data_IF_005654383108
#
_entry.id   IF_005654383108
#
_cell.length_a   1.000
_cell.length_b   1.000
_cell.length_c   1.000
_cell.angle_alpha   90.00
_cell.angle_beta   90.00
_cell.angle_gamma   90.00
#
_symmetry.space_group_name_H-M   'P 1'
#
loop_
_entity.id
_entity.type
_entity.pdbx_description
1 polymer ?
#
# COMPACT_ATOMS: atom_id res chain seq x y z
N UNK A 1 11.25 14.81 -15.12
CA UNK A 1 12.19 13.65 -14.67
C UNK A 1 11.54 12.98 -13.62
N UNK A 2 11.37 11.37 -14.24
CA UNK A 2 10.36 10.92 -12.81
C UNK A 2 11.27 10.61 -11.92
N UNK A 3 10.47 10.47 -10.35
CA UNK A 3 11.70 10.45 -9.52
C UNK A 3 11.98 8.71 -9.68
N UNK A 4 11.13 7.96 -10.16
CA UNK A 4 11.50 6.58 -10.17
C UNK A 4 12.92 6.43 -10.88
N UNK A 5 13.08 7.35 -11.74
CA UNK A 5 14.63 7.57 -12.59
C UNK A 5 15.79 7.61 -11.86
N UNK A 6 15.44 8.12 -10.90
CA UNK A 6 16.86 8.91 -10.03
C UNK A 6 16.82 7.89 -9.07
N UNK A 7 15.70 6.86 -8.65
CA UNK A 7 16.27 5.67 -7.78
C UNK A 7 16.76 4.35 -8.60
N UNK A 8 16.18 4.03 -9.84
CA UNK A 8 16.65 3.41 -10.21
C UNK A 8 18.32 3.54 -10.93
N UNK A 9 18.98 4.73 -10.81
CA UNK A 9 20.11 5.38 -11.07
C UNK A 9 21.27 4.89 -10.07
N UNK A 10 20.25 5.40 -8.75
CA UNK A 10 21.22 5.59 -7.16
C UNK A 10 20.90 3.84 -7.25
N UNK A 11 20.10 2.88 -7.51
CA UNK A 11 20.40 1.55 -6.96
C UNK A 11 21.55 1.21 -7.90
N UNK A 12 21.82 1.31 -9.01
CA UNK A 12 22.93 0.42 -9.90
C UNK A 12 24.09 1.63 -9.04
N UNK A 13 24.44 2.80 -8.74
CA UNK A 13 25.48 3.35 -8.30
C UNK A 13 25.57 2.70 -6.66
N UNK A 14 24.58 2.11 -5.76
CA UNK A 14 24.74 1.65 -4.47
C UNK A 14 25.68 0.25 -4.50
N UNK A 15 24.72 -0.79 -5.62
CA UNK A 15 25.26 -1.88 -6.01
C UNK A 15 26.84 -1.63 -6.35
N UNK A 16 27.40 -1.35 -6.94
CA UNK A 16 28.51 -1.37 -7.25
C UNK A 16 29.80 -1.00 -6.22
N UNK A 17 28.73 -0.09 -5.08
CA UNK A 17 29.55 0.65 -4.17
C UNK A 17 29.33 -0.75 -3.39
N UNK A 18 28.46 -1.22 -3.07
CA UNK A 18 28.12 -2.80 -2.39
C UNK A 18 29.16 -4.00 -2.99
N UNK A 19 29.75 -3.94 -4.23
CA UNK A 19 30.72 -4.70 -4.83
C UNK A 19 32.01 -4.61 -4.26
N UNK A 20 32.22 -3.25 -3.84
CA UNK A 20 33.45 -2.53 -3.59
C UNK A 20 33.52 -3.04 -2.08
N UNK A 21 32.56 -3.11 -1.43
CA UNK A 21 32.45 -2.96 0.01
C UNK A 21 32.92 -4.70 0.15
N UNK A 22 31.61 -5.63 -0.61
CA UNK A 22 32.39 -7.34 -0.08
C UNK A 22 33.17 -7.37 -0.63
N UNK A 23 34.51 -6.85 -1.22
CA UNK A 23 35.83 -7.51 -1.94
C UNK A 23 36.62 -6.77 -0.73
N UNK A 24 36.24 -5.64 -0.13
CA UNK A 24 37.35 -5.38 0.89
C UNK A 24 36.75 -5.67 2.60
N UNK A 25 35.68 -6.81 2.30
CA UNK A 25 35.37 -7.38 3.82
C UNK A 25 34.36 -7.06 4.76
N UNK A 26 34.10 -5.69 4.10
CA UNK A 26 32.69 -5.29 5.22
C UNK A 26 31.59 -5.39 5.10
N UNK A 27 31.07 -6.16 3.95
CA UNK A 27 29.58 -6.86 4.27
C UNK A 27 30.01 -8.37 3.46
N UNK A 28 28.77 -9.17 3.19
CA UNK A 28 28.85 -10.35 2.74
C UNK A 28 28.58 -10.39 1.05
N UNK A 29 27.87 -9.62 1.04
CA UNK A 29 26.57 -9.86 -0.55
C UNK A 29 27.12 -7.82 -0.94
N UNK A 30 26.98 -8.12 -2.52
CA UNK A 30 26.99 -6.56 -2.95
C UNK A 30 25.81 -6.00 -2.60
N UNK A 31 24.84 -6.81 -2.37
CA UNK A 31 23.32 -6.40 -1.98
C UNK A 31 23.18 -5.94 -0.63
N UNK A 32 23.98 -6.48 0.30
CA UNK A 32 24.01 -6.02 1.70
C UNK A 32 24.23 -4.55 1.86
N UNK A 33 25.01 -3.48 1.01
CA UNK A 33 24.97 -2.11 0.86
C UNK A 33 23.19 -2.13 1.11
N UNK A 34 21.86 -2.21 0.67
CA UNK A 34 21.16 -1.58 0.83
C UNK A 34 20.66 -2.06 2.41
N UNK A 35 21.09 -2.38 3.47
CA UNK A 35 21.16 -2.48 4.83
C UNK A 35 21.92 -1.48 5.87
N UNK A 36 22.55 -1.19 4.74
CA UNK A 36 22.67 0.12 5.59
C UNK A 36 22.74 1.52 5.21
N UNK A 37 22.49 2.43 6.55
CA UNK A 37 21.96 3.94 5.89
C UNK A 37 23.43 4.56 5.64
N UNK A 38 23.32 5.93 5.15
CA UNK A 38 24.35 6.86 4.74
C UNK A 38 25.82 6.91 5.00
N UNK A 39 25.90 7.09 6.56
CA UNK A 39 26.68 7.20 7.52
C UNK A 39 27.62 6.36 7.59
N UNK A 40 26.87 4.89 7.29
CA UNK A 40 27.73 3.77 7.80
C UNK A 40 28.27 2.47 6.08
N UNK A 41 27.52 3.74 5.40
CA UNK A 41 28.69 3.42 4.21
C UNK A 41 29.55 4.27 3.58
N UNK A 42 29.49 5.39 4.15
CA UNK A 42 30.72 6.73 4.15
C UNK A 42 31.84 6.39 5.25
N UNK A 43 31.21 5.24 6.29
CA UNK A 43 32.41 5.07 7.16
C UNK A 43 33.26 3.98 6.34
N UNK A 44 32.63 3.03 6.18
CA UNK A 44 33.14 2.03 5.36
C UNK A 44 34.00 2.18 3.75
N UNK A 45 33.32 3.05 3.13
CA UNK A 45 34.44 3.87 1.88
C UNK A 45 35.44 4.54 2.36
N UNK A 46 35.71 5.24 3.52
CA UNK A 46 36.97 6.14 3.95
C UNK A 46 38.47 5.01 4.78
N UNK A 47 37.27 3.72 5.77
CA UNK A 47 38.11 3.16 6.21
C UNK A 47 37.80 1.90 6.63
N UNK A 48 38.10 1.54 5.56
CA UNK A 48 37.60 -0.34 5.42
C UNK A 48 37.79 -1.14 5.85
N UNK A 49 39.35 -1.17 6.40
CA UNK A 49 40.03 -2.14 7.24
C UNK A 49 39.19 -2.12 8.55
N UNK A 50 38.47 -1.48 9.10
CA UNK A 50 38.24 -0.94 10.51
C UNK A 50 36.78 -0.93 10.70
N UNK A 51 36.05 -1.29 9.46
CA UNK A 51 34.70 -1.31 9.38
C UNK A 51 33.95 -2.32 9.00
N UNK A 52 33.69 -3.83 9.96
CA UNK A 52 32.87 -4.73 9.63
C UNK A 52 31.42 -4.38 9.98
N UNK A 53 30.67 -4.42 8.77
CA UNK A 53 29.17 -4.48 8.62
C UNK A 53 28.38 -5.87 9.00
N UNK A 54 29.64 -6.68 8.91
CA UNK A 54 28.78 -8.11 8.03
C UNK A 54 27.10 -8.73 9.36
N UNK A 55 27.84 -8.18 10.51
CA UNK A 55 27.18 -8.48 12.17
C UNK A 55 25.37 -7.75 11.95
N UNK A 56 25.91 -6.25 11.19
CA UNK A 56 24.58 -5.35 11.14
C UNK A 56 24.10 -5.85 10.01
N UNK A 57 24.33 -6.25 8.64
CA UNK A 57 23.85 -6.33 7.49
C UNK A 57 23.05 -8.10 7.59
N UNK A 58 23.44 -8.47 8.40
CA UNK A 58 22.99 -9.99 8.92
C UNK A 58 21.90 -9.70 9.29
N UNK A 59 22.06 -9.00 10.52
CA UNK A 59 20.69 -8.83 11.69
C UNK A 59 19.55 -8.26 10.56
N UNK A 60 19.74 -7.16 10.14
CA UNK A 60 18.70 -6.05 9.01
C UNK A 60 18.16 -7.27 8.28
N UNK A 61 19.09 -7.51 7.54
CA UNK A 61 18.76 -8.60 6.26
C UNK A 61 17.10 -9.90 7.06
N UNK A 62 18.21 -10.25 7.67
CA UNK A 62 17.36 -11.15 8.24
C UNK A 62 15.65 -10.54 9.16
N UNK A 63 15.93 -9.42 9.67
CA UNK A 63 14.36 -9.21 10.11
C UNK A 63 13.77 -8.56 8.90
N UNK A 64 14.51 -8.31 8.03
CA UNK A 64 13.68 -7.94 6.38
C UNK A 64 13.00 -9.32 6.13
N UNK A 65 14.02 -10.43 6.09
CA UNK A 65 13.24 -12.01 5.22
C UNK A 65 12.21 -12.56 6.53
N UNK A 66 12.36 -12.53 7.52
CA UNK A 66 11.62 -12.53 8.78
C UNK A 66 9.74 -11.97 7.93
N UNK A 67 10.13 -10.05 7.91
CA UNK A 67 9.14 -9.40 7.66
C UNK A 67 8.37 -10.04 6.26
N UNK A 68 8.92 -9.87 5.50
CA UNK A 68 8.84 -10.89 3.76
C UNK A 68 8.00 -12.11 4.06
N UNK A 69 8.67 -13.07 4.66
CA UNK A 69 8.08 -14.44 5.01
C UNK A 69 6.42 -13.67 5.52
N UNK A 70 6.52 -13.59 6.67
CA UNK A 70 5.26 -13.10 7.50
C UNK A 70 4.14 -12.50 6.40
N UNK A 71 4.59 -11.50 5.49
CA UNK A 71 3.73 -11.42 4.51
C UNK A 71 3.14 -12.17 3.50
N UNK A 72 3.75 -12.98 3.09
CA UNK A 72 3.47 -14.17 2.05
C UNK A 72 2.79 -15.40 2.73
N UNK A 73 2.93 -15.29 4.16
CA UNK A 73 1.73 -15.82 4.77
C UNK A 73 0.84 -15.41 4.93
N UNK A 74 0.69 -13.86 5.43
CA UNK A 74 -0.52 -13.60 6.17
C UNK A 74 -1.46 -12.65 5.03
N UNK A 75 -1.01 -12.46 3.85
CA UNK A 75 -1.26 -11.30 3.36
C UNK A 75 -1.19 -9.93 3.20
N UNK A 76 -0.57 -9.65 4.40
CA UNK A 76 -0.86 -8.36 4.91
C UNK A 76 0.77 -7.68 5.27
N UNK A 77 0.49 -6.97 4.54
CA UNK A 77 1.85 -5.57 3.70
C UNK A 77 1.25 -4.74 5.25
N UNK A 78 1.63 -5.01 6.66
CA UNK A 78 1.14 -3.74 7.05
C UNK A 78 2.69 -3.17 7.99
N UNK A 79 3.23 -2.33 7.69
CA UNK A 79 4.46 -1.78 8.66
C UNK A 79 4.01 -2.33 9.55
N UNK A 80 5.24 -2.25 10.80
CA UNK A 80 5.10 -2.15 11.90
C UNK A 80 4.45 -0.34 12.76
N UNK A 81 3.44 -0.26 13.06
CA UNK A 81 3.15 0.31 13.67
C UNK A 81 4.07 0.75 15.30
N UNK A 82 4.95 2.37 14.69
CA UNK A 82 6.00 2.43 16.02
C UNK A 82 5.30 3.37 16.44
N UNK A 83 4.66 2.85 17.72
CA UNK A 83 3.45 3.95 18.64
C UNK A 83 3.90 3.32 20.42
N UNK A 84 4.15 4.30 21.00
CA UNK A 84 3.99 4.56 22.51
C UNK A 84 2.71 4.25 22.80
N UNK A 85 1.49 4.37 21.73
CA UNK A 85 0.04 4.07 22.36
C UNK A 85 -0.22 2.83 22.78
N UNK A 86 -1.79 2.86 23.23
CA UNK A 86 -1.86 1.46 23.90
C UNK A 86 -3.16 1.05 22.46
N UNK A 87 -3.18 1.52 21.70
CA UNK A 87 -3.84 1.17 20.42
C UNK A 87 -3.93 1.75 19.13
N UNK A 88 -4.30 1.83 17.91
CA UNK A 88 -4.77 2.29 17.14
C UNK A 88 -5.50 3.46 17.33
N UNK A 89 -6.54 3.30 17.62
CA UNK A 89 -7.85 4.09 17.65
C UNK A 89 -7.34 5.59 18.37
N UNK A 90 -6.40 5.10 19.65
CA UNK A 90 -5.90 6.39 20.48
C UNK A 90 -4.70 6.95 19.45
N UNK A 91 -3.85 6.21 18.93
CA UNK A 91 -2.71 7.08 18.24
C UNK A 91 -3.24 7.94 17.10
N UNK A 92 -4.55 7.75 16.51
CA UNK A 92 -4.75 8.44 15.68
C UNK A 92 -5.74 9.65 16.30
N UNK A 93 -6.44 9.26 17.37
CA UNK A 93 -7.03 10.58 18.47
C UNK A 93 -6.01 11.29 18.47
N UNK A 94 -4.35 10.93 19.46
CA UNK A 94 -3.65 11.50 19.95
C UNK A 94 -2.01 11.97 19.23
N UNK A 95 -2.55 11.40 18.12
CA UNK A 95 -0.78 11.68 17.33
C UNK A 95 -1.47 12.79 15.98
N UNK A 96 -2.56 12.59 15.24
CA UNK A 96 -2.95 12.72 13.98
C UNK A 96 -3.97 13.74 14.35
N UNK A 97 -5.03 13.75 15.41
CA UNK A 97 -5.88 14.56 15.27
C UNK A 97 -5.40 15.90 16.43
N UNK A 98 -3.99 15.84 17.07
CA UNK A 98 -4.25 17.01 17.95
C UNK A 98 -3.66 18.65 16.97
N UNK A 99 -3.56 18.77 15.76
CA UNK A 99 -3.89 20.59 15.62
C UNK A 99 -5.67 20.38 15.22
N UNK A 100 -6.41 19.62 15.04
CA UNK A 100 -7.68 20.17 15.54
C UNK A 100 -8.23 21.05 14.32
N UNK A 101 -7.15 20.95 12.82
CA UNK A 101 -7.30 22.09 11.84
C UNK A 101 -8.05 20.56 11.04
N UNK A 102 -9.42 21.58 10.40
CA UNK A 102 -10.40 20.46 9.57
C UNK A 102 -9.60 20.23 7.85
N UNK A 103 -8.93 21.06 7.51
CA UNK A 103 -8.13 20.74 6.24
C UNK A 103 -7.48 19.81 6.46
N UNK A 104 -6.89 19.59 7.94
CA UNK A 104 -5.36 18.81 7.78
C UNK A 104 -5.93 17.05 8.07
N UNK A 105 -7.36 17.51 9.23
CA UNK A 105 -7.43 15.73 9.27
C UNK A 105 -8.58 15.06 8.29
N UNK A 106 -9.55 16.46 7.10
CA UNK A 106 -9.54 15.98 5.87
C UNK A 106 -8.47 15.04 4.90
N UNK A 107 -7.30 15.34 5.11
CA UNK A 107 -5.93 15.19 4.18
C UNK A 107 -5.52 13.82 4.41
N UNK A 108 -5.53 13.97 5.89
CA UNK A 108 -4.97 12.94 6.78
C UNK A 108 -5.43 11.99 7.07
N UNK A 109 -6.54 11.95 7.93
CA UNK A 109 -7.62 10.87 8.03
C UNK A 109 -8.33 10.21 7.18
N UNK A 110 -9.19 11.49 6.24
CA UNK A 110 -10.07 11.70 4.63
C UNK A 110 -11.50 11.74 5.83
N UNK A 111 -12.51 11.42 4.86
CA UNK A 111 -14.00 12.15 5.40
C UNK A 111 -14.30 10.40 6.12
N UNK A 112 -14.06 10.89 7.62
CA UNK A 112 -14.85 9.39 8.08
C UNK A 112 -16.33 8.76 7.80
N UNK A 113 -16.49 7.60 7.80
CA UNK A 113 -17.61 7.18 6.84
C UNK A 113 -19.01 7.49 7.64
N UNK A 114 -19.65 8.68 7.51
CA UNK A 114 -20.77 8.93 7.93
C UNK A 114 -22.20 8.18 8.31
N UNK A 115 -22.17 7.40 8.07
CA UNK A 115 -23.21 5.94 8.61
C UNK A 115 -22.07 4.65 8.63
N UNK A 116 -22.70 4.55 9.55
CA UNK A 116 -22.15 3.18 10.10
C UNK A 116 -22.33 1.48 9.26
N UNK A 117 -21.31 0.54 9.16
CA UNK A 117 -21.99 -0.44 8.30
C UNK A 117 -22.88 -0.97 8.63
N UNK A 118 -23.85 -0.88 9.75
CA UNK A 118 -25.14 -1.74 10.40
C UNK A 118 -26.02 -0.88 10.09
N UNK A 119 -26.03 0.15 9.54
CA UNK A 119 -27.41 1.37 9.24
C UNK A 119 -27.56 1.21 7.77
N UNK A 120 -26.38 0.92 6.99
CA UNK A 120 -26.61 0.61 5.32
C UNK A 120 -26.59 -0.81 4.85
N UNK A 121 -26.62 -2.05 6.26
CA UNK A 121 -26.79 -3.29 6.15
C UNK A 121 -25.40 -3.54 4.65
N UNK A 122 -24.77 -2.88 4.68
CA UNK A 122 -23.26 -3.08 4.17
C UNK A 122 -22.38 -4.01 4.45
N UNK A 123 -21.86 -4.86 3.90
CA UNK A 123 -20.74 -6.21 4.42
C UNK A 123 -19.27 -5.23 4.64
N UNK A 124 -18.87 -4.17 3.80
CA UNK A 124 -17.88 -3.25 4.18
C UNK A 124 -17.85 -2.09 3.68
N UNK A 125 -17.31 -0.94 4.59
CA UNK A 125 -17.33 0.29 3.99
C UNK A 125 -15.95 0.70 4.38
N UNK A 126 -16.38 2.00 3.30
CA UNK A 126 -14.86 3.04 3.05
C UNK A 126 -15.07 4.46 3.00
N UNK A 127 -14.23 5.13 2.50
CA UNK A 127 -14.39 6.45 2.07
C UNK A 127 -14.36 6.81 0.34
N UNK A 128 -15.58 8.04 0.50
CA UNK A 128 -16.23 7.57 -1.06
C UNK A 128 -14.83 8.67 -1.81
N UNK A 129 -14.07 7.95 -2.91
CA UNK A 129 -13.04 8.84 -4.00
C UNK A 129 -14.09 9.06 -5.12
N UNK A 130 -14.77 8.31 -5.88
CA UNK A 130 -15.26 9.18 -6.84
C UNK A 130 -16.84 8.62 -6.76
N UNK A 131 -17.93 9.17 -6.64
CA UNK A 131 -19.31 8.79 -6.45
C UNK A 131 -19.48 8.06 -7.64
N UNK A 132 -20.77 7.43 -7.39
CA UNK A 132 -21.53 6.56 -8.59
C UNK A 132 -21.96 4.69 -7.55
N UNK A 133 -22.76 3.73 -8.44
CA UNK A 133 -22.85 2.88 -8.43
C UNK A 133 -22.42 2.02 -9.73
N UNK A 134 -21.54 0.96 -9.07
CA UNK A 134 -21.12 -0.37 -9.72
C UNK A 134 -21.72 -1.01 -9.41
N UNK A 135 -21.88 -2.53 -10.30
CA UNK A 135 -22.41 -4.19 -9.85
C UNK A 135 -21.08 -4.76 -11.01
N UNK A 136 -20.66 -5.99 -10.51
CA UNK A 136 -19.89 -6.90 -11.31
C UNK A 136 -19.34 -7.94 -10.57
N UNK A 137 -18.36 -8.71 -11.23
CA UNK A 137 -17.57 -9.70 -10.66
C UNK A 137 -16.39 -8.93 -10.30
N UNK A 138 -16.18 -8.97 -9.07
CA UNK A 138 -14.80 -9.13 -8.39
C UNK A 138 -13.56 -9.19 -8.86
N UNK A 139 -12.75 -8.71 -9.23
CA UNK A 139 -11.15 -9.06 -9.47
C UNK A 139 -10.08 -8.49 -8.72
N UNK A 140 -9.78 -9.50 -7.65
CA UNK A 140 -9.05 -8.73 -6.52
C UNK A 140 -7.43 -9.02 -7.05
N UNK A 141 -6.68 -7.81 -6.89
CA UNK A 141 -5.02 -8.18 -7.51
C UNK A 141 -4.25 -7.00 -6.47
N UNK A 142 -2.96 -8.34 -6.08
CA UNK A 142 -2.80 -7.99 -4.68
C UNK A 142 -0.93 -7.02 -5.58
N UNK A 143 -0.86 -7.50 -6.86
CA UNK A 143 0.44 -6.67 -7.32
C UNK A 143 0.29 -6.19 -8.73
N UNK A 144 1.02 -5.04 -8.97
CA UNK A 144 0.69 -4.53 -10.76
C UNK A 144 0.64 -5.92 -11.61
N UNK A 145 1.72 -6.61 -11.28
CA UNK A 145 2.17 -7.48 -12.37
C UNK A 145 1.05 -8.91 -12.48
N UNK A 146 -0.40 -8.56 -11.92
CA UNK A 146 -1.60 -9.50 -11.71
C UNK A 146 -2.53 -8.49 -12.42
N UNK A 147 -1.94 -7.68 -12.92
CA UNK A 147 -3.54 -6.88 -13.62
C UNK A 147 -4.19 -7.19 -14.59
N UNK A 148 -3.28 -7.59 -15.59
CA UNK A 148 -3.17 -8.08 -16.77
C UNK A 148 -4.43 -9.00 -16.77
N UNK A 149 -5.06 -9.68 -15.78
CA UNK A 149 -5.98 -10.72 -14.94
C UNK A 149 -6.91 -9.77 -14.99
N UNK A 150 -7.57 -8.63 -14.77
CA UNK A 150 -8.58 -7.74 -15.15
C UNK A 150 -9.53 -7.96 -16.19
N UNK A 151 -10.71 -8.02 -16.06
CA UNK A 151 -11.46 -8.24 -17.74
C UNK A 151 -12.44 -6.87 -17.28
N UNK A 152 -12.60 -6.27 -18.64
CA UNK A 152 -13.58 -5.16 -18.63
C UNK A 152 -15.40 -5.35 -17.80
N UNK A 153 -15.36 -4.54 -17.48
CA UNK A 153 -16.93 -4.37 -16.57
C UNK A 153 -16.40 -5.17 -15.39
N UNK A 154 -15.65 -5.61 -14.85
CA UNK A 154 -15.00 -6.01 -13.59
C UNK A 154 -14.67 -5.20 -12.73
N UNK A 155 -15.25 -5.33 -11.32
CA UNK A 155 -15.08 -3.89 -10.10
C UNK A 155 -13.71 -5.07 -9.52
N UNK A 156 -12.70 -3.97 -10.25
CA UNK A 156 -10.98 -4.15 -9.55
C UNK A 156 -11.44 -4.07 -8.00
N UNK A 157 -10.38 -4.61 -7.17
CA UNK A 157 -10.16 -4.60 -5.71
C UNK A 157 -8.84 -5.04 -5.29
N UNK A 158 -7.80 -3.93 -4.54
CA UNK A 158 -6.69 -4.17 -4.33
C UNK A 158 -6.41 -3.61 -3.05
N UNK A 159 -5.13 -3.66 -2.97
CA UNK A 159 -4.38 -3.05 -1.19
C UNK A 159 -4.06 -1.52 -1.68
N UNK A 160 -3.55 -1.00 -2.68
CA UNK A 160 -3.38 0.31 -3.25
C UNK A 160 -2.84 0.38 -4.87
N UNK A 161 -3.36 1.67 -5.29
CA UNK A 161 -3.02 1.58 -6.37
C UNK A 161 -1.64 2.65 -6.94
N UNK A 162 -1.15 2.70 -7.80
CA UNK A 162 0.04 3.43 -8.11
C UNK A 162 0.07 3.77 -9.88
N UNK A 163 0.88 5.05 -10.21
CA UNK A 163 0.72 5.69 -11.54
C UNK A 163 0.65 4.09 -12.71
N UNK A 164 1.04 3.24 -12.22
CA UNK A 164 1.27 2.08 -13.43
C UNK A 164 0.20 1.38 -13.28
N UNK A 165 -1.43 1.24 -12.54
CA UNK A 165 -2.21 1.09 -12.46
C UNK A 165 -3.24 1.96 -13.36
N UNK A 166 -3.58 3.01 -13.75
CA UNK A 166 -4.38 3.88 -14.56
C UNK A 166 -5.22 3.41 -15.78
N UNK A 167 -3.98 2.28 -16.23
CA UNK A 167 -4.64 1.85 -17.81
C UNK A 167 -6.13 0.88 -17.18
N UNK A 168 -5.89 0.36 -16.13
CA UNK A 168 -7.18 0.10 -15.70
C UNK A 168 -8.35 0.11 -15.02
N UNK A 169 -8.06 1.63 -15.35
CA UNK A 169 -9.76 2.26 -15.03
C UNK A 169 -10.19 2.52 -15.58
N UNK A 170 -9.71 2.42 -17.12
CA UNK A 170 -10.43 2.37 -18.48
C UNK A 170 -11.24 1.19 -18.43
N UNK A 171 -11.39 -0.07 -17.91
CA UNK A 171 -12.15 -1.27 -18.41
C UNK A 171 -12.53 -1.41 -17.16
N UNK A 172 -12.27 -1.29 -16.17
CA UNK A 172 -13.10 -1.32 -14.72
C UNK A 172 -14.53 -0.68 -14.61
N UNK A 173 -15.51 -1.33 -14.03
CA UNK A 173 -16.70 -0.64 -14.34
C UNK A 173 -16.73 -0.30 -12.61
N UNK A 174 -15.82 -0.49 -11.48
CA UNK A 174 -15.66 0.37 -10.41
C UNK A 174 -14.17 -0.21 -9.83
N UNK A 175 -14.05 0.48 -8.86
CA UNK A 175 -12.17 -0.06 -8.09
C UNK A 175 -12.27 0.47 -6.48
N UNK A 176 -12.20 -0.69 -6.02
CA UNK A 176 -12.35 -0.74 -4.25
C UNK A 176 -10.97 -1.08 -3.37
N UNK A 177 -10.56 0.16 -3.16
CA UNK A 177 -8.90 -0.01 -2.44
C UNK A 177 -8.82 0.04 -0.57
N UNK A 178 -7.43 -0.98 -0.46
CA UNK A 178 -7.83 -0.92 1.20
C UNK A 178 -7.34 0.31 1.68
N UNK A 179 -6.31 1.00 0.59
CA UNK A 179 -5.71 2.21 1.47
C UNK A 179 -6.00 3.14 0.47
N UNK A 180 -5.55 4.49 0.94
CA UNK A 180 -6.00 5.79 0.30
C UNK A 180 -6.66 6.43 0.73
N UNK A 181 -7.16 7.69 0.64
CA UNK A 181 -7.78 8.69 1.09
C UNK A 181 -8.58 9.64 -0.28
N UNK A 182 -8.91 10.77 0.46
CA UNK A 182 -9.88 11.49 -0.76
C UNK A 182 -8.84 11.75 -2.07
N UNK A 183 -7.62 11.97 -1.49
CA UNK A 183 -6.84 12.48 -2.34
C UNK A 183 -5.69 11.77 -2.97
N UNK A 184 -5.72 10.12 -3.16
CA UNK A 184 -5.27 9.05 -3.36
C UNK A 184 -5.37 9.11 -4.79
N UNK A 185 -3.92 8.23 -5.03
CA UNK A 185 -4.14 8.32 -6.87
C UNK A 185 -5.72 7.42 -7.10
N UNK A 186 -5.92 6.27 -6.49
CA UNK A 186 -7.25 5.61 -6.62
C UNK A 186 -8.54 6.46 -7.06
N UNK A 187 -8.59 7.48 -6.15
CA UNK A 187 -9.72 8.49 -5.52
C UNK A 187 -9.49 9.61 -7.40
N UNK A 188 -8.39 10.56 -7.03
CA UNK A 188 -8.09 11.09 -8.17
C UNK A 188 -8.64 10.54 -9.79
N UNK A 189 -7.25 9.42 -9.82
CA UNK A 189 -7.98 8.70 -11.59
C UNK A 189 -9.15 8.43 -11.35
N UNK A 190 -10.30 7.70 -10.10
CA UNK A 190 -11.45 7.34 -10.32
C UNK A 190 -12.03 8.45 -10.84
N UNK A 191 -11.92 9.87 -9.94
CA UNK A 191 -12.54 10.69 -10.68
C UNK A 191 -12.26 11.39 -12.07
N UNK A 192 -11.17 11.51 -12.57
CA UNK A 192 -10.86 11.40 -14.15
C UNK A 192 -11.57 10.69 -15.02
N UNK A 193 -11.17 9.61 -14.93
CA UNK A 193 -11.92 8.29 -15.99
C UNK A 193 -13.42 7.85 -15.31
N UNK A 194 -14.15 9.23 -14.24
CA UNK A 194 -15.77 8.95 -14.30
C UNK A 194 -15.99 7.48 -13.30
N UNK A 195 -15.25 6.89 -13.00
CA UNK A 195 -15.44 5.39 -12.58
C UNK A 195 -15.52 5.23 -10.98
N UNK A 196 -16.50 5.12 -10.29
CA UNK A 196 -16.82 4.94 -9.21
C UNK A 196 -15.93 4.19 -8.37
N UNK A 197 -15.20 4.60 -7.00
CA UNK A 197 -14.29 4.53 -6.85
C UNK A 197 -14.50 4.25 -5.19
N UNK A 198 -14.45 3.74 -4.10
CA UNK A 198 -14.23 3.37 -2.44
C UNK A 198 -12.91 3.15 -2.25
N UNK A 199 -12.29 3.81 -1.40
CA UNK A 199 -11.18 3.70 -0.90
C UNK A 199 -11.09 3.51 0.42
N UNK A 200 -9.86 3.31 1.29
CA UNK A 200 -9.62 2.89 2.70
C UNK A 200 -10.67 2.11 3.31
N UNK A 201 -10.97 0.61 2.42
CA UNK A 201 -11.45 -0.24 3.22
C UNK A 201 -10.70 -1.13 4.35
N UNK A 202 -9.62 -1.05 4.80
CA UNK A 202 -8.96 -1.64 5.06
C UNK A 202 -8.88 -3.21 5.09
N UNK A 203 -9.99 -3.66 4.82
CA UNK A 203 -10.65 -5.14 5.09
C UNK A 203 -11.26 -5.88 3.38
N UNK A 204 -11.11 -5.12 2.36
CA UNK A 204 -11.70 -5.61 1.26
C UNK A 204 -11.04 -6.60 0.58
N UNK A 205 -9.41 -6.91 0.29
CA UNK A 205 -9.18 -7.52 -0.43
C UNK A 205 -8.92 -8.89 0.34
N UNK A 206 -9.45 -9.06 1.83
CA UNK A 206 -9.47 -9.78 2.69
C UNK A 206 -10.52 -10.97 2.59
N UNK A 207 -11.67 -9.86 2.63
CA UNK A 207 -13.27 -10.14 2.74
C UNK A 207 -13.73 -10.55 1.21
N UNK A 208 -13.56 -9.96 0.43
CA UNK A 208 -13.70 -10.40 -1.19
C UNK A 208 -13.08 -11.37 -1.72
N UNK A 209 -13.63 -12.25 -2.45
CA UNK A 209 -12.36 -13.16 -3.74
C UNK A 209 -13.02 -13.00 -5.07
N UNK A 210 -12.16 -12.94 -5.91
CA UNK A 210 -11.64 -12.91 -7.19
C UNK A 210 -13.29 -13.92 -7.55
N UNK A 211 -14.05 -13.30 -8.42
CA UNK A 211 -15.28 -14.18 -9.47
C UNK A 211 -16.30 -13.64 -8.23
N UNK A 212 -16.58 -13.09 -7.36
CA UNK A 212 -17.73 -12.88 -6.48
C UNK A 212 -18.52 -11.87 -6.88
N UNK A 213 -19.25 -11.93 -7.68
CA UNK A 213 -20.63 -11.06 -7.46
C UNK A 213 -20.78 -9.87 -6.33
N UNK A 214 -20.35 -8.57 -6.34
CA UNK A 214 -20.91 -7.60 -5.73
C UNK A 214 -21.14 -6.24 -6.31
N UNK A 215 -21.62 -5.37 -5.24
CA UNK A 215 -22.38 -4.15 -5.71
C UNK A 215 -21.68 -3.29 -4.52
N UNK A 216 -21.22 -2.01 -5.32
CA UNK A 216 -20.52 -0.55 -4.90
C UNK A 216 -21.48 0.20 -4.73
N UNK A 217 -21.92 0.97 -3.86
CA UNK A 217 -22.44 2.31 -4.20
C UNK A 217 -21.42 3.08 -2.91
N UNK A 218 -20.66 3.74 -3.97
CA UNK A 218 -19.10 4.33 -3.37
C UNK A 218 -19.61 5.90 -2.93
N UNK A 219 -20.87 6.84 -3.69
CA UNK A 219 -21.31 7.74 -2.90
C UNK A 219 -21.22 7.33 -1.04
N UNK A 220 -22.03 5.81 -0.59
CA UNK A 220 -22.48 5.99 0.67
C UNK A 220 -20.90 5.44 1.20
N UNK A 221 -20.11 5.08 0.05
CA UNK A 221 -18.23 4.27 0.94
C UNK A 221 -19.09 2.73 0.92
N UNK A 222 -20.22 2.56 0.16
CA UNK A 222 -20.41 0.69 0.73
C UNK A 222 -20.40 -0.17 -0.44
N UNK A 223 -19.88 -1.28 -0.30
CA UNK A 223 -20.04 -2.53 -0.81
C UNK A 223 -20.65 -3.32 -0.20
N UNK A 224 -21.36 -4.37 -1.24
CA UNK A 224 -22.08 -5.41 -0.49
C UNK A 224 -22.03 -6.59 -1.31
N UNK A 225 -21.68 -7.96 -0.49
CA UNK A 225 -21.19 -9.12 -1.51
C UNK A 225 -22.66 -9.92 -1.61
N UNK A 226 -22.89 -9.81 -2.85
CA UNK A 226 -24.10 -10.93 -3.37
C UNK A 226 -24.17 -11.96 -3.14
N UNK A 227 -23.09 -12.41 -3.75
CA UNK A 227 -22.72 -14.49 -3.77
C UNK A 227 -22.16 -14.72 -2.26
N UNK A 228 -23.18 -14.60 -1.40
CA UNK A 228 -23.08 -14.80 -0.05
C UNK A 228 -23.71 -16.73 -0.04
N UNK A 229 -22.23 -17.39 -0.01
CA UNK A 229 -22.58 -18.86 0.32
C UNK A 229 -23.05 -19.17 1.49
N UNK A 230 -24.25 -19.57 1.46
CA UNK A 230 -24.91 -20.06 2.74
C UNK A 230 -24.05 -21.19 3.38
#
# INVERSE_FOLDING_TARGET
>A
LCEMTHFAVLRRSYLHIGEWLAKNGCIDRPEDVMFLISPEIEMCLLVPQRNDMRWITRRRRAQWEQWRARFAKEGEFRPPVYTDRSNIQEAIALDLLPTLDPIFIKIVVGELPSVSAEEIGADIVGICGCPGVAEGRARVVMQYMDLDQLQPGEILVCPQTSPEWTTAFSIAAGVIADRGGTLSHAAIIGREYGVPTIVNTFVACEKIKTGQRIRMDASKGAVYILDKEQ
#
